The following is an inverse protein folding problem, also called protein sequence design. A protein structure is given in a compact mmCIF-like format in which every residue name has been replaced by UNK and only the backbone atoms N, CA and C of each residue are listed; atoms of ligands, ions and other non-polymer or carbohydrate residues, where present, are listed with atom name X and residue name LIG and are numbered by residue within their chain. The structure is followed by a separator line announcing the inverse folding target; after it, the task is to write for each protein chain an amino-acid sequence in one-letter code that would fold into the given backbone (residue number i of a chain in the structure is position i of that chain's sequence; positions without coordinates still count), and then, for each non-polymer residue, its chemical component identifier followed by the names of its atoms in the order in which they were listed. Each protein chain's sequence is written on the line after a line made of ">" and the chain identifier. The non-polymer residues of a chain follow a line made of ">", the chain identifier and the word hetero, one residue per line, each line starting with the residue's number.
data_IF_704204689203
#
_entry.id   IF_704204689203
#
_cell.length_a   1.000
_cell.length_b   1.000
_cell.length_c   1.000
_cell.angle_alpha   90.00
_cell.angle_beta   90.00
_cell.angle_gamma   90.00
#
_symmetry.space_group_name_H-M   'P 1'
#
loop_
_entity.id
_entity.type
_entity.pdbx_description
1 polymer ?
#
# COMPACT_ATOMS: atom_id res chain seq x y z
N UNK A 1 47.56 -34.53 13.86
CA UNK A 1 46.26 -34.78 13.98
C UNK A 1 45.19 -34.03 13.21
N UNK A 2 44.85 -34.38 12.52
CA UNK A 2 43.68 -34.22 11.25
C UNK A 2 42.31 -33.72 11.95
N UNK A 3 42.02 -32.38 11.79
CA UNK A 3 40.76 -32.09 12.19
C UNK A 3 40.22 -31.93 11.28
N UNK A 4 38.49 -32.66 10.44
CA UNK A 4 37.62 -32.66 9.21
C UNK A 4 37.29 -31.65 9.23
N UNK A 5 36.70 -31.47 8.25
CA UNK A 5 35.57 -29.69 7.80
C UNK A 5 34.30 -30.64 8.11
N UNK A 6 33.67 -29.57 8.72
CA UNK A 6 32.10 -29.77 8.73
C UNK A 6 31.65 -27.93 7.87
N UNK A 7 31.68 -28.51 6.84
CA UNK A 7 30.74 -27.18 5.75
C UNK A 7 29.47 -27.49 5.29
N UNK A 8 28.47 -26.90 6.50
CA UNK A 8 26.84 -27.30 6.80
C UNK A 8 26.66 -26.23 5.25
N UNK A 9 26.52 -26.77 4.05
CA UNK A 9 25.67 -26.82 2.68
C UNK A 9 24.21 -26.64 3.28
N UNK A 10 23.35 -25.74 3.34
CA UNK A 10 21.67 -25.39 3.60
C UNK A 10 21.47 -25.18 2.33
N UNK A 11 21.81 -26.28 1.75
CA UNK A 11 20.77 -26.55 0.32
C UNK A 11 19.17 -26.81 0.54
N UNK A 12 18.31 -26.19 0.22
CA UNK A 12 17.02 -26.13 -0.44
C UNK A 12 16.21 -25.15 -0.41
N UNK A 13 16.07 -24.56 -1.73
CA UNK A 13 15.15 -23.74 -1.90
C UNK A 13 13.41 -23.85 -1.82
N UNK A 14 13.45 -22.96 -1.12
CA UNK A 14 11.54 -22.12 -0.33
C UNK A 14 10.92 -22.28 -2.03
N UNK A 15 10.67 -23.20 -2.12
CA UNK A 15 9.46 -22.80 -3.51
C UNK A 15 8.54 -22.36 -2.53
N UNK A 16 7.87 -21.36 -2.90
CA UNK A 16 7.35 -20.23 -2.42
C UNK A 16 5.93 -20.55 -3.03
N UNK A 17 5.15 -21.43 -2.62
CA UNK A 17 4.14 -22.03 -3.55
C UNK A 17 2.87 -20.97 -3.98
N UNK A 18 3.21 -20.26 -5.03
CA UNK A 18 2.45 -18.83 -5.66
C UNK A 18 1.15 -19.24 -5.47
N UNK A 19 0.25 -18.74 -4.41
CA UNK A 19 -1.34 -18.80 -3.98
C UNK A 19 -1.46 -17.79 -5.52
N UNK A 20 -1.84 -18.85 -6.67
CA UNK A 20 -3.01 -18.49 -7.69
C UNK A 20 -4.00 -18.02 -6.93
N UNK A 21 -4.09 -17.09 -5.85
CA UNK A 21 -5.93 -16.62 -6.11
C UNK A 21 -6.49 -16.72 -7.34
N UNK A 22 -7.65 -17.26 -7.50
CA UNK A 22 -8.30 -18.14 -8.47
C UNK A 22 -8.39 -16.88 -9.33
N UNK A 23 -8.08 -17.00 -10.18
CA UNK A 23 -9.02 -16.06 -11.65
C UNK A 23 -10.33 -16.29 -11.51
N UNK A 24 -11.13 -15.94 -10.43
CA UNK A 24 -12.72 -16.19 -10.74
C UNK A 24 -13.07 -14.89 -11.03
N UNK A 25 -13.72 -14.88 -12.33
CA UNK A 25 -14.35 -13.98 -12.79
C UNK A 25 -15.53 -13.26 -11.77
N UNK A 26 -15.49 -12.40 -11.01
CA UNK A 26 -16.09 -11.28 -10.26
C UNK A 26 -17.23 -10.67 -11.14
N UNK A 27 -18.31 -11.26 -11.53
CA UNK A 27 -19.16 -10.95 -12.28
C UNK A 27 -20.12 -10.03 -10.55
N UNK A 28 -19.41 -8.45 -10.67
CA UNK A 28 -20.54 -7.39 -9.55
C UNK A 28 -21.60 -7.57 -10.47
N UNK A 29 -23.10 -7.03 -10.11
CA UNK A 29 -23.82 -6.51 -10.93
C UNK A 29 -23.84 -5.11 -10.34
N UNK A 30 -22.91 -4.21 -11.39
CA UNK A 30 -22.40 -3.08 -11.10
C UNK A 30 -23.42 -1.54 -11.22
N UNK A 31 -24.97 -2.30 -11.65
CA UNK A 31 -25.88 -1.21 -11.82
C UNK A 31 -26.57 -0.13 -11.03
N UNK A 32 -25.51 -0.03 -9.66
CA UNK A 32 -25.98 0.60 -8.69
C UNK A 32 -24.95 2.23 -9.15
N UNK A 33 -25.79 3.03 -9.05
CA UNK A 33 -25.25 4.46 -9.08
C UNK A 33 -24.04 4.95 -7.77
N UNK A 34 -23.46 3.89 -7.03
CA UNK A 34 -23.00 4.42 -5.44
C UNK A 34 -21.65 3.45 -5.70
N UNK A 35 -20.81 3.76 -5.17
CA UNK A 35 -19.43 3.41 -5.13
C UNK A 35 -19.70 1.45 -4.77
N UNK A 36 -18.81 1.02 -5.92
CA UNK A 36 -18.92 -0.72 -5.53
C UNK A 36 -17.81 -0.56 -4.87
N UNK A 37 -17.55 -2.15 -3.93
CA UNK A 37 -16.54 -2.43 -3.18
C UNK A 37 -16.11 -3.74 -3.98
N UNK A 38 -14.65 -3.75 -4.19
CA UNK A 38 -14.20 -5.59 -4.17
C UNK A 38 -13.02 -5.69 -3.01
N UNK A 39 -13.48 -6.44 -2.24
CA UNK A 39 -12.63 -6.91 -1.29
C UNK A 39 -12.10 -8.74 -0.77
N UNK A 40 -10.81 -8.66 -0.87
CA UNK A 40 -10.73 -10.22 -0.75
C UNK A 40 -9.01 -10.61 -0.04
N UNK A 41 -9.30 -11.50 1.11
CA UNK A 41 -7.89 -11.55 1.81
C UNK A 41 -6.52 -11.72 0.82
N UNK A 42 -5.22 -11.18 1.01
CA UNK A 42 -4.39 -11.16 0.23
C UNK A 42 -2.99 -10.69 0.61
N UNK A 43 -2.33 -12.06 1.01
CA UNK A 43 -1.30 -12.13 1.48
C UNK A 43 -0.31 -10.42 1.35
N UNK A 44 0.22 -9.99 2.44
CA UNK A 44 1.48 -8.88 2.06
C UNK A 44 2.35 -9.16 0.69
N UNK A 45 2.77 -7.86 0.17
CA UNK A 45 3.40 -7.66 -1.37
C UNK A 45 2.74 -7.43 -2.50
N UNK A 46 3.39 -6.71 -3.51
CA UNK A 46 3.16 -6.33 -4.56
C UNK A 46 2.26 -7.17 -5.72
N UNK A 47 1.29 -6.51 -6.28
CA UNK A 47 0.57 -7.46 -6.91
C UNK A 47 -0.14 -6.54 -8.47
N UNK A 48 -0.53 -7.10 -9.67
CA UNK A 48 -0.75 -6.51 -10.90
C UNK A 48 -2.18 -6.84 -10.59
N UNK A 49 -3.01 -5.55 -10.53
CA UNK A 49 -4.97 -6.20 -11.03
C UNK A 49 -4.84 -5.53 -12.21
N UNK A 50 -5.28 -6.00 -12.95
CA UNK A 50 -5.73 -6.43 -14.61
C UNK A 50 -7.53 -6.40 -14.52
N UNK A 51 -8.32 -5.47 -14.88
CA UNK A 51 -9.36 -4.85 -14.89
C UNK A 51 -10.15 -4.43 -16.15
N UNK A 52 -11.35 -5.01 -16.51
CA UNK A 52 -12.09 -5.08 -17.50
C UNK A 52 -13.28 -3.91 -17.18
N UNK A 53 -13.45 -3.06 -18.07
CA UNK A 53 -14.31 -1.80 -17.84
C UNK A 53 -14.81 -1.31 -18.92
N UNK A 54 -16.16 -1.10 -18.75
CA UNK A 54 -17.37 -0.82 -19.95
C UNK A 54 -18.48 -2.51 -19.98
N UNK A 55 -18.79 -2.17 -21.24
CA UNK A 55 -20.17 -2.97 -21.24
C UNK A 55 -20.93 -2.47 -22.09
N UNK A 56 -22.22 -2.87 -22.31
CA UNK A 56 -23.19 -2.39 -23.27
C UNK A 56 -23.88 -0.96 -23.03
N UNK A 57 -23.71 -0.16 -22.04
CA UNK A 57 -23.99 1.12 -21.43
C UNK A 57 -22.53 1.59 -21.55
N UNK A 58 -22.97 2.66 -21.98
CA UNK A 58 -21.36 3.97 -21.84
C UNK A 58 -21.09 4.24 -20.15
N UNK A 59 -19.62 3.89 -20.17
CA UNK A 59 -19.19 3.77 -18.54
C UNK A 59 -18.08 5.35 -18.33
N UNK A 60 -18.62 5.91 -17.24
CA UNK A 60 -17.26 6.57 -16.38
C UNK A 60 -16.91 5.71 -15.36
N UNK A 61 -15.38 5.18 -15.21
CA UNK A 61 -15.45 4.36 -14.28
C UNK A 61 -13.59 4.61 -13.39
N UNK A 62 -13.86 5.36 -12.29
CA UNK A 62 -12.57 5.44 -11.63
C UNK A 62 -12.51 4.30 -10.61
N UNK A 63 -11.04 3.91 -10.14
CA UNK A 63 -10.35 2.58 -9.54
C UNK A 63 -9.71 3.45 -8.50
N UNK A 64 -9.94 3.00 -7.51
CA UNK A 64 -9.60 3.85 -5.98
C UNK A 64 -8.85 1.68 -5.73
N UNK A 65 -7.67 1.82 -4.76
CA UNK A 65 -7.33 0.58 -4.02
C UNK A 65 -7.03 1.21 -2.65
N UNK A 66 -7.36 0.37 -1.73
CA UNK A 66 -7.37 0.73 -0.04
C UNK A 66 -8.11 1.41 -0.13
N UNK A 67 -7.89 2.73 1.14
CA UNK A 67 -7.98 3.99 1.70
C UNK A 67 -7.60 4.90 0.49
N UNK A 68 -8.17 4.85 -0.56
CA UNK A 68 -8.39 5.58 -1.58
C UNK A 68 -7.38 6.20 -2.63
N UNK A 69 -6.83 5.28 -2.53
CA UNK A 69 -5.14 5.34 -3.43
C UNK A 69 -5.48 5.38 -5.09
N UNK A 70 -5.72 6.08 -5.67
CA UNK A 70 -5.96 6.48 -6.80
C UNK A 70 -4.91 5.82 -7.88
N UNK A 71 -5.87 4.87 -8.74
CA UNK A 71 -5.03 3.30 -9.37
C UNK A 71 -5.53 3.74 -11.06
N UNK A 72 -6.96 4.45 -11.67
CA UNK A 72 -7.49 5.15 -12.89
C UNK A 72 -8.54 5.69 -12.54
N UNK A 73 -8.03 6.89 -13.21
CA UNK A 73 -8.95 8.15 -13.28
C UNK A 73 -9.80 8.60 -14.43
N UNK A 74 -11.15 8.04 -14.07
CA UNK A 74 -12.29 8.76 -15.06
C UNK A 74 -11.84 7.91 -16.44
N UNK A 75 -12.16 6.44 -16.48
CA UNK A 75 -12.34 5.66 -17.38
C UNK A 75 -13.54 5.64 -18.45
N UNK A 76 -13.39 6.40 -19.46
CA UNK A 76 -14.50 6.45 -19.93
C UNK A 76 -14.97 5.57 -21.14
N UNK A 77 -15.47 4.49 -21.64
CA UNK A 77 -15.71 3.65 -22.42
C UNK A 77 -17.53 4.29 -23.08
N UNK A 78 -17.63 4.21 -24.48
CA UNK A 78 -18.51 4.17 -25.26
C UNK A 78 -19.51 2.96 -24.90
N UNK A 79 -21.32 3.09 -25.21
CA UNK A 79 -21.79 1.85 -25.24
C UNK A 79 -21.17 0.30 -26.16
N UNK A 80 -21.40 -1.00 -25.43
CA UNK A 80 -20.69 -1.80 -26.33
C UNK A 80 -19.12 -2.00 -26.45
N UNK A 81 -18.74 -0.64 -25.82
CA UNK A 81 -17.06 -0.89 -25.55
C UNK A 81 -16.18 -1.58 -24.66
N UNK A 82 -15.49 -2.09 -24.57
CA UNK A 82 -14.75 -2.65 -23.12
C UNK A 82 -13.10 -2.06 -23.38
N UNK A 83 -12.72 -2.05 -22.03
CA UNK A 83 -11.42 -1.54 -21.87
C UNK A 83 -10.83 -2.57 -20.99
N UNK A 84 -8.99 -2.96 -21.39
CA UNK A 84 -8.33 -3.30 -20.52
C UNK A 84 -7.48 -2.48 -19.91
N UNK A 85 -7.85 -2.28 -18.20
CA UNK A 85 -6.28 -1.32 -17.79
C UNK A 85 -5.54 -2.22 -17.22
N UNK A 86 -4.72 -2.37 -16.29
CA UNK A 86 -3.59 -2.58 -15.05
C UNK A 86 -2.69 -2.13 -14.45
N UNK A 87 -2.65 -1.73 -13.05
CA UNK A 87 -1.64 -1.33 -12.63
C UNK A 87 -1.14 -2.13 -11.25
N UNK A 88 -0.65 -1.76 -10.79
CA UNK A 88 0.31 -2.37 -9.47
C UNK A 88 -0.13 -1.52 -7.98
N UNK A 89 -0.66 -2.78 -7.41
CA UNK A 89 -0.77 -2.23 -5.88
C UNK A 89 -0.16 -3.09 -5.20
N UNK A 90 0.24 -2.53 -3.53
CA UNK A 90 1.18 -3.06 -2.73
C UNK A 90 0.06 -3.30 -1.54
N UNK A 91 -0.40 -4.65 -0.66
CA UNK A 91 -0.85 -4.78 0.23
C UNK A 91 0.03 -5.53 1.38
N UNK A 92 -0.23 -4.91 2.23
CA UNK A 92 0.35 -4.66 3.77
C UNK A 92 -0.67 -5.04 4.81
N UNK A 93 0.92 -5.73 5.78
CA UNK A 93 -0.10 -5.72 6.88
C UNK A 93 1.02 -4.91 8.44
N UNK A 94 0.28 -5.29 9.39
CA UNK A 94 1.31 -4.60 10.21
C UNK A 94 2.24 -5.67 10.80
N UNK A 95 2.32 -6.91 10.67
CA UNK A 95 3.77 -8.03 11.38
C UNK A 95 4.78 -6.92 11.08
N UNK A 96 5.87 -7.40 11.48
CA UNK A 96 7.10 -7.22 11.52
C UNK A 96 8.02 -8.79 12.14
N UNK A 97 9.43 -8.75 11.37
CA UNK A 97 10.21 -9.50 11.60
C UNK A 97 10.76 -9.35 13.57
N UNK A 98 10.53 -9.88 14.42
CA UNK A 98 10.87 -9.51 15.84
C UNK A 98 12.44 -9.38 16.06
N UNK A 99 12.53 -8.43 16.78
CA UNK A 99 13.71 -7.70 16.96
C UNK A 99 14.81 -9.25 17.92
N UNK A 100 16.37 -9.16 17.49
CA UNK A 100 16.99 -9.62 18.26
C UNK A 100 17.07 -9.72 19.58
N UNK A 101 17.50 -10.52 20.69
CA UNK A 101 16.86 -10.82 21.87
C UNK A 101 17.71 -10.06 22.58
N UNK A 102 16.40 -9.17 23.19
CA UNK A 102 17.58 -7.67 24.22
C UNK A 102 17.40 -6.42 23.21
N UNK A 103 17.16 -6.36 21.66
CA UNK A 103 16.76 -5.34 20.88
C UNK A 103 15.44 -4.32 21.51
N UNK A 104 15.19 -3.13 21.60
CA UNK A 104 14.21 -2.28 21.80
C UNK A 104 13.13 -2.49 20.14
N UNK A 105 12.37 -2.27 20.33
CA UNK A 105 11.31 -2.55 19.55
C UNK A 105 9.97 -3.85 19.61
N UNK A 106 8.84 -4.11 18.52
CA UNK A 106 8.24 -4.75 18.77
C UNK A 106 8.02 -5.50 17.32
N UNK A 107 7.11 -6.51 16.81
CA UNK A 107 6.67 -7.25 16.43
C UNK A 107 5.63 -7.25 15.18
N UNK A 108 4.81 -5.60 14.85
CA UNK A 108 4.06 -5.21 14.27
C UNK A 108 4.42 -3.52 14.53
N UNK A 109 3.42 -2.87 13.63
CA UNK A 109 3.50 -1.48 13.32
C UNK A 109 2.24 -0.93 14.39
N UNK A 110 2.96 -0.26 15.09
CA UNK A 110 1.76 0.52 16.63
C UNK A 110 0.42 1.19 15.36
N UNK A 111 -0.96 0.77 15.24
CA UNK A 111 -2.13 1.20 14.61
C UNK A 111 -2.42 2.12 15.67
N UNK A 112 -2.58 3.58 14.88
CA UNK A 112 -3.29 4.12 15.96
C UNK A 112 -5.24 4.68 15.45
N UNK A 113 -6.01 5.01 16.54
CA UNK A 113 -7.22 4.34 16.88
C UNK A 113 -7.95 5.40 15.08
N UNK A 114 -7.67 6.19 14.25
CA UNK A 114 -8.14 6.81 13.17
C UNK A 114 -7.62 5.86 12.20
N UNK A 115 -6.35 4.80 12.14
CA UNK A 115 -6.19 3.67 11.30
C UNK A 115 -7.23 1.93 11.82
N UNK A 116 -7.75 2.16 12.76
CA UNK A 116 -8.59 1.13 13.13
C UNK A 116 -9.74 0.89 12.18
N UNK A 117 -9.70 -0.28 11.39
CA UNK A 117 -11.05 -0.16 10.41
C UNK A 117 -11.07 0.27 8.77
N UNK A 118 -9.56 1.12 8.70
CA UNK A 118 -9.28 1.40 7.35
C UNK A 118 -8.92 -0.05 6.81
N UNK A 119 -9.17 0.18 5.26
CA UNK A 119 -8.60 -0.28 4.06
C UNK A 119 -6.98 -0.92 4.03
N UNK A 120 -6.07 -0.23 5.40
CA UNK A 120 -4.74 -0.20 4.74
C UNK A 120 -4.15 -1.74 5.36
N UNK A 121 -4.25 -2.11 6.80
CA UNK A 121 -3.56 -2.86 7.72
C UNK A 121 -4.83 -3.89 7.82
N UNK A 122 -5.35 -4.07 7.08
CA UNK A 122 -6.07 -5.76 7.31
C UNK A 122 -6.35 -6.98 6.53
N UNK A 123 -5.30 -6.38 6.30
CA UNK A 123 -4.66 -8.46 5.09
C UNK A 123 -5.57 -8.28 4.22
N UNK A 124 -5.90 -7.60 3.66
CA UNK A 124 -6.80 -7.75 2.49
C UNK A 124 -6.38 -6.30 1.28
N UNK A 125 -6.62 -6.78 -0.14
CA UNK A 125 -6.82 -6.36 -1.16
C UNK A 125 -8.37 -5.38 -1.36
N UNK A 126 -8.60 -3.94 -1.28
CA UNK A 126 -9.74 -3.81 -1.50
C UNK A 126 -9.57 -2.46 -2.83
N UNK A 127 -10.91 -2.61 -4.17
CA UNK A 127 -11.02 -1.81 -4.73
C UNK A 127 -11.96 -1.21 -4.23
N UNK A 128 -11.78 0.44 -4.77
CA UNK A 128 -13.40 0.79 -5.19
C UNK A 128 -13.39 1.43 -6.47
N UNK A 129 -14.51 0.89 -7.16
CA UNK A 129 -15.20 1.25 -8.32
C UNK A 129 -15.96 2.42 -7.97
N UNK A 130 -15.83 4.19 -8.36
CA UNK A 130 -16.63 5.09 -8.22
C UNK A 130 -16.53 5.31 -9.96
N UNK A 131 -17.31 6.82 -9.64
CA UNK A 131 -17.73 7.99 -10.95
C UNK A 131 -18.95 7.90 -11.54
N UNK A 132 -19.99 8.42 -12.47
CA UNK A 132 -20.67 8.67 -13.10
C UNK A 132 -21.29 7.70 -13.12
N UNK A 133 -20.81 6.59 -13.69
CA UNK A 133 -21.53 5.63 -14.35
C UNK A 133 -20.26 3.99 -14.23
N UNK A 134 -19.91 3.81 -13.23
CA UNK A 134 -18.97 3.22 -13.18
C UNK A 134 -19.60 1.59 -13.48
N UNK A 135 -18.50 1.04 -14.86
CA UNK A 135 -18.79 -0.62 -14.89
C UNK A 135 -17.36 -1.32 -15.34
N UNK A 136 -17.63 -2.68 -14.59
CA UNK A 136 -16.56 -3.32 -14.31
C UNK A 136 -17.23 -4.72 -14.69
N UNK A 137 -16.20 -5.05 -16.04
CA UNK A 137 -16.70 -6.63 -16.01
C UNK A 137 -16.10 -8.00 -15.48
N UNK A 138 -14.74 -7.82 -14.84
CA UNK A 138 -13.95 -8.37 -14.70
C UNK A 138 -12.84 -7.35 -13.39
N UNK A 139 -11.89 -8.36 -12.47
CA UNK A 139 -10.85 -8.17 -11.96
C UNK A 139 -10.32 -9.62 -11.72
N UNK A 140 -8.42 -9.28 -12.18
CA UNK A 140 -8.46 -10.74 -12.31
C UNK A 140 -6.68 -9.85 -11.36
N UNK A 141 -6.12 -10.57 -10.43
CA UNK A 141 -5.12 -10.32 -9.31
C UNK A 141 -3.69 -11.24 -9.68
N UNK A 142 -3.05 -10.65 -9.92
CA UNK A 142 -1.74 -11.91 -9.71
C UNK A 142 -0.32 -10.77 -9.02
N UNK A 143 0.51 -12.17 -8.39
CA UNK A 143 1.72 -11.40 -8.04
C UNK A 143 2.49 -10.55 -9.16
N UNK A 144 2.97 -9.56 -8.40
CA UNK A 144 3.81 -8.87 -8.83
C UNK A 144 5.58 -8.52 -8.53
N UNK A 145 6.33 -9.18 -9.55
CA UNK A 145 7.73 -8.20 -9.28
C UNK A 145 7.97 -7.08 -9.68
N UNK A 146 7.67 -6.33 -8.97
CA UNK A 146 8.01 -4.97 -9.58
C UNK A 146 8.97 -3.90 -8.45
N UNK A 147 9.72 -2.99 -9.24
CA UNK A 147 9.75 -2.21 -7.67
C UNK A 147 8.75 -1.69 -7.34
N UNK A 148 9.33 -0.94 -5.77
CA UNK A 148 8.21 -0.68 -5.15
C UNK A 148 9.20 1.44 -4.58
N UNK A 149 7.74 1.89 -4.44
CA UNK A 149 8.11 3.45 -3.83
C UNK A 149 7.70 3.74 -2.87
N UNK A 150 8.65 3.30 -1.46
CA UNK A 150 7.98 3.72 -0.34
C UNK A 150 7.76 5.18 -0.05
N UNK A 151 6.30 5.44 0.60
CA UNK A 151 6.26 7.15 0.91
C UNK A 151 6.24 6.84 2.75
N UNK A 152 7.13 7.73 3.18
CA UNK A 152 6.94 8.09 4.89
C UNK A 152 6.72 9.69 4.75
N UNK A 153 5.77 9.46 5.99
CA UNK A 153 5.20 11.04 6.21
C UNK A 153 3.79 11.33 6.87
N UNK A 154 3.33 12.24 6.63
CA UNK A 154 2.44 13.16 7.61
C UNK A 154 1.22 13.01 7.08
N UNK A 155 0.18 13.51 7.20
CA UNK A 155 -1.30 14.18 6.89
C UNK A 155 -1.11 14.12 5.42
N UNK A 156 0.00 14.97 4.95
CA UNK A 156 0.02 15.39 3.36
C UNK A 156 0.56 14.58 2.57
N UNK A 157 0.87 13.35 2.83
CA UNK A 157 1.31 12.25 2.40
C UNK A 157 0.06 11.38 2.66
N UNK A 158 -0.18 11.07 3.30
CA UNK A 158 -1.21 9.40 4.05
C UNK A 158 -1.94 9.33 3.11
N UNK A 159 -2.41 8.33 3.12
CA UNK A 159 -3.95 7.29 2.17
C UNK A 159 -5.38 8.46 2.94
N UNK A 160 -5.84 9.13 2.82
CA UNK A 160 -6.99 9.64 3.50
C UNK A 160 -8.13 8.72 3.31
N UNK A 161 -8.60 8.38 4.73
CA UNK A 161 -9.66 7.58 4.57
C UNK A 161 -11.33 8.42 4.35
N UNK A 162 -11.40 9.52 4.27
CA UNK A 162 -12.53 10.46 4.27
C UNK A 162 -12.86 11.52 3.43
N UNK A 163 -13.62 11.27 2.51
CA UNK A 163 -13.19 12.81 1.56
C UNK A 163 -13.75 14.15 2.63
N UNK A 164 -13.50 15.67 1.92
CA UNK A 164 -12.89 15.52 0.54
C UNK A 164 -11.59 16.23 0.81
N UNK A 165 -10.61 15.37 1.47
CA UNK A 165 -9.66 15.61 1.90
C UNK A 165 -8.62 14.44 1.07
N UNK A 166 -7.71 14.91 0.18
CA UNK A 166 -6.47 14.10 -0.52
C UNK A 166 -4.85 14.74 -0.23
N UNK A 167 -4.52 13.79 -0.42
CA UNK A 167 -2.89 13.95 -0.43
C UNK A 167 -2.15 13.51 -1.46
N UNK A 168 -0.77 13.99 -1.58
CA UNK A 168 0.01 14.03 -2.77
C UNK A 168 -0.05 12.15 -2.90
N UNK A 169 0.66 11.55 -1.91
CA UNK A 169 0.94 10.14 -1.69
C UNK A 169 -0.38 9.18 -2.58
N UNK A 170 -1.36 9.33 -2.01
CA UNK A 170 -2.41 8.63 -2.10
C UNK A 170 -2.53 9.12 -3.56
N UNK A 171 -2.25 10.22 -4.70
CA UNK A 171 -2.73 10.56 -6.35
C UNK A 171 -1.71 9.37 -7.06
N UNK A 172 -0.06 9.48 -6.28
CA UNK A 172 1.19 9.33 -6.82
C UNK A 172 0.79 8.18 -7.61
N UNK A 173 0.21 6.70 -7.26
CA UNK A 173 0.00 5.57 -8.06
C UNK A 173 -0.21 5.74 -9.48
N UNK A 174 -0.88 6.61 -9.88
CA UNK A 174 -2.04 7.04 -11.18
C UNK A 174 -0.69 7.22 -12.01
N UNK A 175 0.32 7.72 -11.45
CA UNK A 175 1.71 8.50 -12.54
C UNK A 175 2.14 7.63 -12.76
N UNK A 176 2.44 6.60 -11.93
CA UNK A 176 3.77 5.71 -11.81
C UNK A 176 3.39 4.27 -12.58
N UNK A 177 3.64 4.23 -13.89
CA UNK A 177 2.89 2.80 -14.53
C UNK A 177 4.21 1.98 -14.07
N UNK A 178 4.19 0.55 -13.72
CA UNK A 178 5.46 -0.34 -13.90
C UNK A 178 5.98 0.03 -12.12
N UNK A 179 5.53 0.72 -11.52
CA UNK A 179 6.10 1.00 -9.99
C UNK A 179 4.97 0.40 -8.96
N UNK A 180 5.18 0.19 -7.98
CA UNK A 180 4.04 -0.25 -6.54
C UNK A 180 4.48 0.84 -5.78
N UNK A 181 3.07 1.56 -4.97
CA UNK A 181 3.54 2.49 -4.02
C UNK A 181 2.72 1.84 -3.06
N UNK A 182 3.74 1.81 -2.06
CA UNK A 182 3.80 1.20 -0.39
C UNK A 182 3.58 2.71 0.35
N UNK A 183 2.76 3.12 0.28
CA UNK A 183 2.26 4.50 1.22
C UNK A 183 2.14 4.38 2.51
N UNK A 184 3.18 4.29 3.31
CA UNK A 184 3.10 4.20 4.95
C UNK A 184 3.17 5.75 5.71
N UNK A 185 2.61 6.46 5.06
CA UNK A 185 2.44 7.90 5.83
C UNK A 185 1.40 7.72 6.51
N UNK A 186 1.42 8.63 7.87
CA UNK A 186 0.12 8.15 8.61
C UNK A 186 -0.34 10.18 8.89
N UNK A 187 -1.84 10.44 9.19
CA UNK A 187 -1.78 11.65 9.51
C UNK A 187 -1.45 11.92 10.85
N UNK A 188 -0.64 12.98 11.02
CA UNK A 188 -0.53 13.27 12.86
C UNK A 188 1.03 13.19 12.97
N UNK A 189 1.40 11.97 12.29
CA UNK A 189 2.70 11.59 12.19
C UNK A 189 3.71 12.54 12.41
N UNK A 190 4.58 12.41 12.77
CA UNK A 190 6.16 13.13 13.23
C UNK A 190 7.36 12.35 12.93
N UNK A 191 8.59 12.34 12.55
CA UNK A 191 9.59 11.55 12.38
C UNK A 191 9.75 10.47 13.19
N UNK A 192 9.55 11.02 14.52
CA UNK A 192 9.88 10.79 15.79
C UNK A 192 8.86 9.80 16.13
N UNK A 193 7.52 10.04 16.00
CA UNK A 193 6.52 8.80 16.36
C UNK A 193 6.40 7.97 15.29
N UNK A 194 6.72 8.21 13.96
CA UNK A 194 6.95 7.33 12.49
C UNK A 194 8.02 6.08 13.04
N UNK A 195 9.45 6.74 13.67
CA UNK A 195 9.92 5.66 14.52
C UNK A 195 9.62 4.43 15.20
N UNK A 196 9.15 5.71 16.36
CA UNK A 196 8.94 4.47 17.64
C UNK A 196 7.85 3.99 17.58
N UNK A 197 6.67 4.22 16.25
CA UNK A 197 5.22 3.42 15.48
C UNK A 197 5.70 2.31 15.07
N UNK A 198 7.23 1.92 14.92
CA UNK A 198 7.69 0.81 13.98
C UNK A 198 7.25 0.72 12.56
N UNK A 199 6.54 2.23 12.32
CA UNK A 199 6.62 2.18 10.40
C UNK A 199 7.65 2.03 10.12
N UNK A 200 9.11 2.78 10.12
CA UNK A 200 10.35 2.19 9.35
C UNK A 200 11.00 1.10 9.58
N UNK A 201 10.93 0.62 10.78
CA UNK A 201 11.08 -0.99 10.73
C UNK A 201 10.30 -1.42 9.72
N UNK A 202 8.84 -1.88 9.49
CA UNK A 202 8.34 -2.23 8.42
C UNK A 202 8.75 -1.84 7.16
N UNK A 203 9.06 -0.60 6.34
CA UNK A 203 9.31 -0.40 5.54
C UNK A 203 10.79 -1.37 5.45
N UNK A 204 11.83 -1.15 6.37
CA UNK A 204 13.03 -1.51 6.02
C UNK A 204 12.81 -3.08 6.11
N UNK A 205 12.32 -3.92 6.62
CA UNK A 205 11.98 -5.51 6.46
C UNK A 205 11.41 -5.71 4.78
N UNK A 206 10.60 -4.75 4.09
CA UNK A 206 10.29 -5.10 2.82
C UNK A 206 11.21 -4.86 1.95
N UNK A 207 12.45 -3.76 2.14
CA UNK A 207 12.87 -2.89 1.07
C UNK A 207 14.40 -3.84 0.12
N UNK A 208 14.10 -3.55 -0.77
CA UNK A 208 15.03 -4.65 -2.09
C UNK A 208 16.06 -3.64 -2.87
N UNK A 209 16.98 -4.11 -3.39
CA UNK A 209 17.43 -3.14 -4.33
C UNK A 209 16.78 -2.96 -5.68
N UNK A 210 16.57 -1.65 -5.87
CA UNK A 210 16.00 -1.10 -7.34
C UNK A 210 14.76 -0.37 -6.70
N UNK A 211 14.29 -0.84 -4.85
CA UNK A 211 13.47 0.07 -4.76
C UNK A 211 13.70 1.92 -4.40
N UNK A 212 12.82 2.51 -3.64
CA UNK A 212 13.02 4.17 -3.30
C UNK A 212 12.19 4.22 -2.18
N UNK A 213 12.54 5.35 -1.24
CA UNK A 213 11.96 5.48 -0.08
C UNK A 213 12.09 7.07 -0.56
N UNK A 214 10.63 7.75 -0.43
CA UNK A 214 11.06 9.44 -0.40
C UNK A 214 10.05 9.58 0.93
N UNK A 215 10.46 10.23 1.64
CA UNK A 215 10.80 11.20 2.68
C UNK A 215 10.25 12.55 2.90
N UNK A 216 8.70 12.64 3.44
CA UNK A 216 8.73 13.98 4.06
C UNK A 216 7.98 14.28 5.14
N UNK A 217 8.54 14.64 6.13
CA UNK A 217 8.18 15.47 7.54
C UNK A 217 8.36 16.86 7.66
N UNK A 218 7.62 16.94 8.43
CA UNK A 218 7.92 18.76 8.92
C UNK A 218 6.67 19.32 9.78
N UNK A 219 5.68 18.95 8.82
CA UNK A 219 4.66 19.85 9.62
C UNK A 219 4.30 19.50 10.70
N UNK A 220 4.27 18.70 11.27
CA UNK A 220 4.10 18.13 12.69
C UNK A 220 5.08 18.37 13.33
N UNK A 221 6.34 18.20 13.51
CA UNK A 221 7.68 18.21 13.79
C UNK A 221 8.08 19.32 14.58
N UNK A 222 7.66 20.30 13.95
CA UNK A 222 7.75 22.03 14.14
C UNK A 222 6.53 22.14 15.76
N UNK A 223 5.82 21.33 16.11
CA UNK A 223 4.92 21.14 16.76
C UNK A 223 5.64 21.52 18.92
N UNK A 224 6.01 22.28 18.81
CA UNK A 224 6.83 22.30 19.82
C UNK A 224 5.87 21.87 21.46
N UNK A 225 4.51 22.01 21.46
CA UNK A 225 3.17 21.77 22.01
C UNK A 225 3.14 20.12 22.15
N UNK A 226 3.89 19.42 21.25
CA UNK A 226 3.76 18.03 21.40
C UNK A 226 5.09 17.88 21.73
N UNK A 227 5.34 17.98 23.01
CA UNK A 227 7.23 17.81 23.69
C UNK A 227 7.45 16.21 23.24
N UNK A 228 6.91 14.72 23.28
CA UNK A 228 6.93 13.61 23.29
C UNK A 228 7.63 13.43 21.95
N UNK A 229 7.29 14.36 20.94
CA UNK A 229 7.74 14.26 19.58
C UNK A 229 7.90 15.08 18.97
N UNK A 230 8.12 16.40 19.08
CA UNK A 230 8.51 17.28 18.50
C UNK A 230 10.14 17.32 18.07
N UNK A 231 10.26 17.91 16.77
CA UNK A 231 11.66 17.44 16.07
C UNK A 231 12.32 18.62 15.91
N UNK A 232 13.46 19.70 16.57
CA UNK A 232 13.92 20.31 16.12
C UNK A 232 14.97 20.45 15.10
N UNK A 233 14.60 21.31 14.09
CA UNK A 233 15.15 21.74 12.57
C UNK A 233 16.25 21.83 12.07
N UNK A 234 17.11 22.80 13.36
CA UNK A 234 18.65 22.95 13.47
C UNK A 234 19.67 21.90 14.03
N UNK A 235 18.79 20.86 15.13
CA UNK A 235 19.71 20.15 16.27
C UNK A 235 19.10 18.75 16.08
N UNK A 236 17.93 18.68 16.50
CA UNK A 236 17.35 17.05 16.59
C UNK A 236 16.90 16.38 15.21
N UNK A 237 16.78 17.35 14.65
CA UNK A 237 15.61 16.69 12.76
C UNK A 237 17.48 15.69 12.73
N UNK A 238 18.78 16.38 12.86
CA UNK A 238 19.68 15.56 11.60
C UNK A 238 20.41 14.30 13.15
N UNK A 239 19.53 13.97 13.59
CA UNK A 239 19.96 12.62 14.92
C UNK A 239 19.20 11.42 14.00
N UNK A 240 18.10 12.06 13.50
CA UNK A 240 17.27 11.19 12.88
C UNK A 240 17.66 10.42 11.59
#
# INVERSE_FOLDING_TARGET
>A
MKLSALLVLVTTPLLLSANLVETRPLTFDLNQREPAYFSTDLPEGNYRVTVILGGDDAGNTTVKAESRRLMLEAVVTAPGETVTRSFLVNVRETSIPPPEKNAPGGSAVVINDREVGSFTWDDKLTLEFSGAAPLVKSVHIEPAAAPTVFLLGDSTVTDQRWEDGASWGQMLPRFLPGVAVANHAESGETLKSFLTGLRLAKVLSQLKAGDYVFIQFGHNDQKRQWPQTYVEAATTYRAY
#
